data_IF_447304943034
#
_entry.id   IF_447304943034
#
_cell.length_a   1.000
_cell.length_b   1.000
_cell.length_c   1.000
_cell.angle_alpha   90.00
_cell.angle_beta   90.00
_cell.angle_gamma   90.00
#
_symmetry.space_group_name_H-M   'P 1'
#
loop_
_entity.id
_entity.type
_entity.pdbx_description
1 polymer ?
#
# COMPACT_ATOMS: atom_id res chain seq x y z
N UNK A 1 -6.41 -15.51 -4.85
CA UNK A 1 -7.21 -14.88 -3.39
C UNK A 1 -6.91 -12.97 -3.10
N UNK A 2 -5.83 -12.85 -3.48
CA UNK A 2 -5.81 -11.19 -2.85
C UNK A 2 -6.12 -10.45 -3.91
N UNK A 3 -6.59 -10.90 -5.36
CA UNK A 3 -7.45 -10.46 -6.56
C UNK A 3 -8.94 -10.43 -6.13
N UNK A 4 -9.26 -11.90 -5.84
CA UNK A 4 -10.93 -11.78 -5.30
C UNK A 4 -10.86 -10.92 -4.37
N UNK A 5 -10.44 -10.46 -3.22
CA UNK A 5 -10.70 -9.61 -1.91
C UNK A 5 -10.48 -7.95 -2.87
N UNK A 6 -9.84 -8.27 -3.82
CA UNK A 6 -9.77 -6.37 -4.53
C UNK A 6 -11.39 -6.71 -5.38
N UNK A 7 -11.67 -7.72 -5.94
CA UNK A 7 -12.67 -7.33 -6.73
C UNK A 7 -14.36 -7.51 -5.56
N UNK A 8 -14.10 -7.46 -4.29
CA UNK A 8 -14.81 -7.92 -3.85
C UNK A 8 -15.14 -6.34 -2.69
N UNK A 9 -14.04 -5.18 -2.76
CA UNK A 9 -14.17 -3.97 -2.35
C UNK A 9 -12.89 -4.21 -0.85
N UNK A 10 -12.35 -4.98 -1.00
CA UNK A 10 -11.10 -4.55 -0.13
C UNK A 10 -9.67 -4.11 -0.69
N UNK A 11 -9.43 -3.15 -0.20
CA UNK A 11 -8.70 -2.00 -0.95
C UNK A 11 -7.05 -2.68 -0.58
N UNK A 12 -6.80 -3.32 0.55
CA UNK A 12 -5.52 -3.96 0.71
C UNK A 12 -5.31 -5.39 1.97
N UNK A 13 -4.46 -5.93 2.24
CA UNK A 13 -3.75 -7.18 3.13
C UNK A 13 -2.81 -6.41 3.81
N UNK A 14 -3.04 -6.86 4.84
CA UNK A 14 -1.91 -6.97 5.54
C UNK A 14 -1.31 -8.40 6.14
N UNK A 15 -0.37 -8.60 5.42
CA UNK A 15 0.85 -9.52 5.30
C UNK A 15 1.03 -10.18 6.42
N UNK A 16 1.22 -11.64 7.09
CA UNK A 16 1.65 -12.11 8.69
C UNK A 16 2.86 -12.64 8.26
N UNK A 17 3.93 -12.43 7.89
CA UNK A 17 5.11 -13.55 7.53
C UNK A 17 5.09 -14.25 9.78
N UNK A 18 5.52 -15.65 8.55
CA UNK A 18 6.24 -16.37 9.95
C UNK A 18 7.23 -16.13 10.86
N UNK A 19 8.52 -15.66 9.92
CA UNK A 19 9.77 -15.36 10.00
C UNK A 19 10.29 -14.57 9.05
N UNK A 20 10.10 -12.90 9.15
CA UNK A 20 10.80 -12.09 8.58
C UNK A 20 11.83 -12.36 7.63
N UNK A 21 12.89 -13.23 8.44
CA UNK A 21 13.94 -12.72 7.87
C UNK A 21 14.16 -13.84 6.45
N UNK A 22 12.97 -15.00 6.14
CA UNK A 22 12.69 -16.33 4.92
C UNK A 22 11.36 -15.67 4.41
N UNK A 23 10.70 -15.19 4.90
CA UNK A 23 9.47 -15.09 3.88
C UNK A 23 9.31 -14.17 3.84
N UNK A 24 9.76 -12.82 3.97
CA UNK A 24 9.49 -11.24 3.11
C UNK A 24 10.28 -11.52 2.06
N UNK A 25 11.46 -12.19 1.71
CA UNK A 25 12.39 -12.37 0.24
C UNK A 25 10.97 -12.81 -0.50
N UNK A 26 10.58 -14.24 -0.08
CA UNK A 26 9.59 -14.70 -0.82
C UNK A 26 8.47 -13.94 -0.89
N UNK A 27 8.04 -13.02 -0.71
CA UNK A 27 6.63 -12.49 -0.70
C UNK A 27 7.31 -11.10 -1.90
N UNK A 28 8.46 -10.89 -1.55
CA UNK A 28 8.78 -9.67 -2.71
C UNK A 28 9.40 -10.81 -4.00
N UNK A 29 10.00 -11.73 -3.91
CA UNK A 29 10.60 -11.81 -5.04
C UNK A 29 9.43 -12.77 -5.85
N UNK A 30 8.25 -13.37 -5.88
CA UNK A 30 7.54 -14.00 -6.32
C UNK A 30 6.20 -13.32 -5.63
N UNK A 31 5.66 -12.75 -4.82
CA UNK A 31 4.26 -11.84 -4.77
C UNK A 31 3.90 -10.79 -5.48
N UNK A 32 5.20 -9.93 -5.11
CA UNK A 32 5.29 -8.39 -5.91
C UNK A 32 4.74 -8.65 -7.15
N UNK A 33 6.11 -9.50 -8.30
CA UNK A 33 5.88 -9.56 -9.45
C UNK A 33 4.58 -9.93 -9.94
N UNK A 34 4.34 -10.42 -9.40
CA UNK A 34 2.92 -11.07 -9.86
C UNK A 34 1.49 -10.34 -9.95
N UNK A 35 1.59 -8.88 -8.70
CA UNK A 35 0.43 -8.12 -9.17
C UNK A 35 0.82 -6.92 -9.62
N UNK A 36 2.16 -6.76 -9.71
CA UNK A 36 2.78 -5.42 -11.09
C UNK A 36 2.26 -6.15 -12.10
N UNK A 37 2.44 -7.25 -12.53
CA UNK A 37 1.74 -7.90 -13.80
C UNK A 37 0.23 -7.88 -14.22
N UNK A 38 -0.18 -8.42 -13.06
CA UNK A 38 -1.26 -7.69 -13.24
C UNK A 38 -1.97 -6.13 -13.41
N UNK A 39 -1.35 -5.34 -12.98
CA UNK A 39 -1.89 -3.97 -12.74
C UNK A 39 -2.56 -3.52 -11.32
N UNK A 40 -1.98 -4.36 -10.58
CA UNK A 40 -2.32 -4.90 -8.92
C UNK A 40 -2.05 -4.09 -7.90
N UNK A 41 -0.40 -3.65 -8.12
CA UNK A 41 0.77 -2.97 -7.02
C UNK A 41 1.13 -2.28 -7.92
N UNK A 42 1.87 -1.46 -6.80
CA UNK A 42 2.77 -0.23 -7.53
C UNK A 42 4.04 -0.78 -8.12
N UNK A 43 4.64 -0.55 -9.27
CA UNK A 43 6.21 -0.55 -9.35
C UNK A 43 7.23 0.27 -9.10
N UNK A 44 6.52 1.21 -8.69
CA UNK A 44 7.93 2.03 -7.86
C UNK A 44 7.43 2.89 -6.90
N UNK A 45 7.89 3.69 -6.09
CA UNK A 45 7.82 4.82 -4.92
C UNK A 45 8.32 6.17 -5.75
N UNK A 46 7.57 7.28 -5.28
CA UNK A 46 7.90 8.53 -5.64
C UNK A 46 8.73 9.14 -4.14
N UNK A 47 9.52 9.62 -4.90
CA UNK A 47 10.34 10.23 -3.79
C UNK A 47 9.45 10.95 -3.21
N UNK A 48 9.53 11.69 -2.06
CA UNK A 48 8.33 12.68 -1.22
C UNK A 48 7.31 12.40 -1.10
N UNK A 49 6.62 11.88 -1.56
CA UNK A 49 5.44 11.32 -1.13
C UNK A 49 4.95 10.94 -0.01
N UNK A 50 4.03 11.11 0.67
CA UNK A 50 4.10 11.46 1.90
C UNK A 50 2.94 9.83 1.92
N UNK A 51 2.84 9.00 3.50
CA UNK A 51 2.10 7.71 3.54
C UNK A 51 0.69 8.29 2.97
N UNK A 52 -0.08 9.42 3.42
CA UNK A 52 -1.05 9.49 3.53
C UNK A 52 -1.57 9.86 1.73
N UNK A 53 -0.66 10.26 0.95
CA UNK A 53 -0.46 10.48 -0.48
C UNK A 53 -1.02 9.41 -1.38
N UNK A 54 0.11 7.92 -0.45
CA UNK A 54 0.52 6.78 -0.87
C UNK A 54 -1.12 5.80 -0.81
N UNK A 55 -1.93 6.23 -0.33
CA UNK A 55 -2.82 5.57 0.31
C UNK A 55 -4.22 5.95 0.02
N UNK A 56 -4.23 7.25 -0.69
CA UNK A 56 -5.29 7.84 -0.97
C UNK A 56 -5.60 8.34 -0.15
N UNK A 57 -5.60 8.63 1.07
CA UNK A 57 -5.90 9.37 2.34
C UNK A 57 -6.14 10.84 1.94
N UNK A 58 -7.35 11.86 2.90
CA UNK A 58 -7.46 13.16 2.74
C UNK A 58 -6.69 13.63 3.42
N UNK A 59 -6.47 14.99 2.92
CA UNK A 59 -5.07 16.14 4.09
C UNK A 59 -5.75 16.29 5.39
N UNK A 60 -4.84 15.73 6.32
CA UNK A 60 -5.30 16.14 8.17
C UNK A 60 -5.26 17.14 8.38
N UNK A 61 -5.84 18.02 8.09
CA UNK A 61 -5.57 19.76 8.41
C UNK A 61 -5.94 19.96 9.94
N UNK A 62 -4.49 20.48 10.30
CA UNK A 62 -4.43 20.57 12.22
C UNK A 62 -5.65 21.38 12.31
N UNK A 63 -6.48 21.15 13.42
CA UNK A 63 -7.50 22.00 13.57
C UNK A 63 -7.25 23.34 14.07
N UNK A 64 -5.81 23.36 14.70
CA UNK A 64 -5.40 24.71 15.11
C UNK A 64 -4.90 25.37 14.33
N UNK A 65 -4.46 24.96 12.92
CA UNK A 65 -4.57 25.60 11.77
C UNK A 65 -5.58 26.77 11.58
N UNK A 66 -5.19 27.96 12.18
CA UNK A 66 -5.83 28.96 11.95
C UNK A 66 -6.41 29.32 10.34
N UNK A 67 -7.73 29.75 10.48
CA UNK A 67 -8.27 30.37 9.34
C UNK A 67 -8.10 31.44 9.40
N UNK A 68 -6.90 31.58 8.30
CA UNK A 68 -6.32 32.82 8.19
C UNK A 68 -7.23 33.88 7.11
N UNK A 69 -8.45 34.52 7.61
CA UNK A 69 -9.60 35.02 7.20
C UNK A 69 -8.47 36.54 6.38
#
# INVERSE_FOLDING_TARGET
LLLEWQRLGIDGARLRPAINATDLPVIVDEVVPLLQRANRFRSHYVGGETLRARLGLPVAPNRYAKVVG
#
